data_IF_919398735525
#
_entry.id   IF_919398735525
#
_cell.length_a   1.000
_cell.length_b   1.000
_cell.length_c   1.000
_cell.angle_alpha   90.00
_cell.angle_beta   90.00
_cell.angle_gamma   90.00
#
_symmetry.space_group_name_H-M   'P 1'
#
loop_
_entity.id
_entity.type
_entity.pdbx_description
1 polymer ?
#
# COMPACT_ATOMS: atom_id res chain seq x y z
N UNK A 1 -4.72 -38.91 16.59
CA UNK A 1 -4.60 -37.75 17.75
C UNK A 1 -4.41 -36.76 16.15
N UNK A 2 -5.62 -36.27 15.59
CA UNK A 2 -5.63 -34.86 14.83
C UNK A 2 -5.70 -33.83 15.76
N UNK A 3 -4.35 -33.10 16.09
CA UNK A 3 -4.13 -32.12 16.48
C UNK A 3 -4.40 -30.83 15.36
N UNK A 4 -5.49 -30.32 14.94
CA UNK A 4 -5.58 -29.06 14.15
C UNK A 4 -5.61 -27.58 14.68
N UNK A 5 -3.99 -27.07 14.66
CA UNK A 5 -3.92 -25.83 15.55
C UNK A 5 -4.93 -24.90 14.76
N UNK A 6 -6.17 -24.49 15.10
CA UNK A 6 -6.28 -23.41 13.95
C UNK A 6 -5.52 -21.73 14.56
N UNK A 7 -4.86 -21.90 13.97
CA UNK A 7 -4.02 -20.72 14.24
C UNK A 7 -4.72 -19.46 13.51
N UNK A 8 -5.29 -19.03 15.20
CA UNK A 8 -6.17 -17.46 14.80
C UNK A 8 -5.51 -16.60 14.37
N UNK A 9 -5.56 -16.00 13.63
CA UNK A 9 -5.42 -14.94 12.75
C UNK A 9 -5.79 -13.91 13.66
N UNK A 10 -4.62 -12.92 14.22
CA UNK A 10 -5.26 -11.52 14.50
C UNK A 10 -5.42 -10.19 13.16
N UNK A 11 -6.47 -9.52 13.52
CA UNK A 11 -6.90 -8.61 12.75
C UNK A 11 -7.13 -7.30 13.41
N UNK A 12 -6.77 -6.22 12.55
CA UNK A 12 -6.62 -4.71 12.89
C UNK A 12 -7.41 -3.92 11.73
N UNK A 13 -8.10 -3.03 12.15
CA UNK A 13 -9.15 -1.95 11.38
C UNK A 13 -8.62 -0.87 11.58
N UNK A 14 -8.01 -0.04 10.19
CA UNK A 14 -7.64 1.17 10.56
C UNK A 14 -9.12 1.97 9.95
N UNK A 15 -9.77 2.99 9.95
CA UNK A 15 -11.15 2.71 9.38
C UNK A 15 -11.37 4.50 10.14
N UNK A 16 -11.46 5.32 9.14
CA UNK A 16 -11.80 6.83 9.14
C UNK A 16 -13.92 6.74 10.07
N UNK A 17 -12.79 7.88 10.98
CA UNK A 17 -14.15 8.16 11.93
C UNK A 17 -14.91 9.35 11.61
N UNK A 18 -14.30 10.00 10.72
CA UNK A 18 -15.00 11.44 10.18
C UNK A 18 -14.32 12.87 10.79
N UNK A 19 -13.52 12.36 12.29
CA UNK A 19 -12.79 13.66 12.52
C UNK A 19 -11.61 14.22 11.44
N UNK A 20 -11.21 14.51 10.85
CA UNK A 20 -10.67 15.04 9.67
C UNK A 20 -9.12 15.96 10.45
N UNK A 21 -9.59 16.85 11.69
CA UNK A 21 -8.50 17.30 12.87
C UNK A 21 -8.03 16.23 13.27
N UNK A 22 -8.07 15.40 13.56
CA UNK A 22 -8.05 13.68 14.44
C UNK A 22 -6.92 12.82 13.26
N UNK A 23 -7.30 12.90 12.34
CA UNK A 23 -6.77 11.80 11.33
C UNK A 23 -5.22 11.80 11.35
N UNK A 24 -4.05 11.96 11.75
CA UNK A 24 -2.79 11.51 12.02
C UNK A 24 -2.95 10.81 13.28
N UNK A 25 -3.35 10.74 14.60
CA UNK A 25 -3.63 10.87 16.06
C UNK A 25 -4.51 8.86 15.64
N UNK A 26 -5.75 9.04 14.99
CA UNK A 26 -6.25 7.93 14.71
C UNK A 26 -5.27 6.75 13.92
N UNK A 27 -4.43 7.46 12.99
CA UNK A 27 -3.64 6.54 11.99
C UNK A 27 -2.53 6.18 13.21
N UNK A 28 -1.72 6.68 14.17
CA UNK A 28 -0.52 6.76 14.61
C UNK A 28 -1.38 5.21 15.88
N UNK A 29 -2.36 5.84 15.97
CA UNK A 29 -3.30 4.92 17.65
C UNK A 29 -3.28 3.43 17.12
N UNK A 30 -3.52 3.40 16.11
CA UNK A 30 -3.82 2.06 15.37
C UNK A 30 -2.29 1.37 14.44
N UNK A 31 -1.95 2.41 13.72
CA UNK A 31 -0.60 1.31 12.98
C UNK A 31 0.76 1.45 14.12
N UNK A 32 0.68 2.39 15.49
CA UNK A 32 1.90 2.29 16.42
C UNK A 32 3.10 3.18 15.64
N UNK A 33 3.34 4.05 16.54
CA UNK A 33 4.28 4.86 16.71
C UNK A 33 3.91 6.34 15.89
N UNK A 34 4.86 6.67 14.50
CA UNK A 34 4.87 7.80 14.12
C UNK A 34 4.58 7.39 12.63
N UNK A 35 3.11 6.62 12.45
CA UNK A 35 3.12 6.23 10.99
C UNK A 35 2.94 6.50 10.02
N UNK A 36 2.45 7.90 10.25
CA UNK A 36 2.40 8.84 8.90
C UNK A 36 3.65 9.55 8.82
N UNK A 37 4.05 9.32 7.27
CA UNK A 37 4.89 10.14 6.81
C UNK A 37 4.28 11.28 5.77
N UNK A 38 4.26 12.61 5.83
CA UNK A 38 3.95 13.60 5.28
C UNK A 38 4.98 15.12 4.70
N UNK A 39 4.35 15.65 3.73
CA UNK A 39 5.02 17.06 3.56
C UNK A 39 4.86 18.27 4.40
N UNK A 40 3.57 17.79 5.04
CA UNK A 40 2.77 18.77 5.76
C UNK A 40 3.72 20.69 6.65
N UNK A 41 5.33 20.16 6.29
CA UNK A 41 6.23 21.05 6.29
C UNK A 41 6.78 21.91 5.96
N UNK A 42 6.16 22.19 4.03
CA UNK A 42 6.31 23.17 3.17
C UNK A 42 4.93 23.96 2.81
N UNK A 43 3.61 23.68 3.69
CA UNK A 43 2.94 24.47 3.25
C UNK A 43 1.47 24.00 4.49
N UNK A 44 0.79 24.82 4.67
CA UNK A 44 -0.38 24.83 6.13
C UNK A 44 -1.59 24.33 5.99
N UNK A 45 -0.78 22.97 4.65
CA UNK A 45 -2.34 21.78 5.26
C UNK A 45 -2.06 20.45 5.26
N UNK A 46 -2.76 20.01 5.62
CA UNK A 46 -2.93 18.04 5.79
C UNK A 46 -2.72 17.34 4.69
N UNK A 47 -1.91 16.54 4.63
CA UNK A 47 -1.98 15.78 3.35
C UNK A 47 -2.75 14.30 3.47
N UNK A 48 -3.19 14.22 5.19
CA UNK A 48 -3.91 13.06 4.83
C UNK A 48 -5.21 13.56 5.64
N UNK A 49 -6.74 13.61 4.91
CA UNK A 49 -7.39 14.60 5.66
C UNK A 49 -9.21 12.98 6.22
N UNK A 50 -9.91 13.27 6.22
CA UNK A 50 -11.15 12.55 6.25
C UNK A 50 -11.95 13.71 5.30
N UNK A 51 -13.06 12.94 4.60
CA UNK A 51 -13.88 13.28 3.71
C UNK A 51 -15.37 11.99 3.81
N UNK A 52 -16.48 12.39 4.00
CA UNK A 52 -17.69 11.40 3.66
C UNK A 52 -17.43 11.38 1.84
N UNK A 53 -17.57 10.33 1.62
CA UNK A 53 -17.48 9.68 0.39
C UNK A 53 -18.92 9.58 0.18
N UNK A 54 -19.39 10.09 -1.45
CA UNK A 54 -20.48 10.23 -1.81
C UNK A 54 -20.94 8.90 -2.24
N UNK A 55 -20.28 8.30 -2.94
CA UNK A 55 -20.47 6.91 -3.41
C UNK A 55 -21.04 5.92 -2.28
N UNK A 56 -20.17 6.06 -1.33
CA UNK A 56 -20.02 4.91 -0.12
C UNK A 56 -21.14 5.51 0.89
N UNK A 57 -21.03 6.72 0.84
CA UNK A 57 -21.81 7.84 2.04
C UNK A 57 -21.22 7.54 3.55
N UNK A 58 -19.95 7.04 3.68
CA UNK A 58 -19.42 6.76 4.93
C UNK A 58 -17.68 7.46 4.67
N UNK A 59 -17.82 8.03 5.92
CA UNK A 59 -16.30 8.35 5.83
C UNK A 59 -14.83 7.81 4.97
N UNK A 60 -14.36 8.48 4.58
CA UNK A 60 -13.04 7.72 3.56
C UNK A 60 -11.74 8.82 3.99
N UNK A 61 -10.50 8.20 3.87
CA UNK A 61 -8.88 8.97 4.45
C UNK A 61 -9.08 9.66 2.82
N UNK A 62 -9.10 10.68 2.68
CA UNK A 62 -7.94 11.24 1.77
C UNK A 62 -7.02 12.32 1.29
N UNK A 63 -6.06 11.23 0.98
CA UNK A 63 -4.30 11.67 0.75
C UNK A 63 -4.65 12.45 -0.60
N UNK A 64 -3.84 13.55 -0.13
CA UNK A 64 -3.26 14.84 -1.04
C UNK A 64 -1.94 14.65 -1.33
N UNK A 65 -1.50 15.06 -2.67
CA UNK A 65 -0.20 15.60 -3.41
C UNK A 65 -0.01 16.35 -4.58
N UNK A 66 0.64 17.21 -4.21
CA UNK A 66 0.49 18.94 -5.24
C UNK A 66 2.27 18.45 -5.46
N UNK A 67 2.26 18.18 -7.21
CA UNK A 67 3.43 18.33 -7.97
C UNK A 67 4.62 19.02 -7.74
N UNK A 68 4.14 20.13 -7.43
CA UNK A 68 4.68 21.59 -7.67
C UNK A 68 5.50 21.96 -5.98
N UNK A 69 5.07 21.54 -4.92
CA UNK A 69 5.40 22.19 -3.33
C UNK A 69 5.73 21.09 -2.60
N UNK A 70 5.05 19.67 -2.74
CA UNK A 70 5.55 18.89 -1.93
C UNK A 70 6.96 17.91 -2.05
N UNK A 71 7.10 17.60 -1.22
CA UNK A 71 8.92 17.06 -1.15
C UNK A 71 8.61 15.79 -0.11
N UNK A 72 10.10 14.64 0.03
CA UNK A 72 9.87 13.15 1.02
C UNK A 72 10.18 14.29 2.00
N UNK A 73 8.95 14.78 2.70
CA UNK A 73 9.27 14.94 4.50
C UNK A 73 9.78 16.31 4.58
N UNK A 74 9.81 17.23 4.11
CA UNK A 74 10.94 18.01 4.09
C UNK A 74 12.67 17.44 4.38
N UNK A 75 12.80 16.80 3.78
CA UNK A 75 14.20 15.67 4.15
C UNK A 75 14.76 15.54 2.92
N UNK A 76 14.27 15.14 1.52
CA UNK A 76 14.94 14.81 0.11
C UNK A 76 13.90 15.47 -0.69
N UNK A 77 14.09 15.98 -1.56
CA UNK A 77 13.57 16.95 -2.71
C UNK A 77 13.23 16.54 -4.30
N UNK A 78 13.89 15.13 -4.02
CA UNK A 78 13.99 14.35 -5.41
C UNK A 78 12.76 13.42 -5.83
N UNK A 79 11.79 14.10 -4.76
CA UNK A 79 10.54 12.89 -4.44
C UNK A 79 9.76 13.69 -3.99
N UNK A 80 8.79 12.94 -3.90
CA UNK A 80 7.45 13.09 -2.95
C UNK A 80 6.98 12.01 -2.16
N UNK A 81 6.55 12.44 -1.08
CA UNK A 81 5.87 11.28 0.13
C UNK A 81 4.26 11.73 0.88
N UNK A 82 3.54 10.99 1.04
CA UNK A 82 2.43 11.10 1.24
C UNK A 82 1.98 9.73 1.42
N UNK A 83 2.37 8.87 3.05
CA UNK A 83 2.23 7.83 3.12
C UNK A 83 1.83 7.46 4.81
N UNK A 84 0.68 6.34 5.03
CA UNK A 84 0.67 5.53 5.99
C UNK A 84 1.77 4.21 5.63
N UNK A 85 2.23 3.67 7.13
CA UNK A 85 3.51 2.96 7.28
C UNK A 85 2.86 1.74 8.30
N UNK A 86 3.69 0.40 8.24
CA UNK A 86 3.46 -0.03 9.32
C UNK A 86 5.05 -0.06 9.50
N UNK A 87 5.92 -0.66 10.26
CA UNK A 87 7.20 -0.22 11.06
C UNK A 87 7.50 -0.84 12.43
N UNK A 88 8.76 -0.42 12.66
CA UNK A 88 9.18 -0.76 13.78
C UNK A 88 8.41 -1.31 15.14
N UNK A 89 8.01 -0.02 15.68
CA UNK A 89 6.85 0.28 16.16
C UNK A 89 5.54 -0.54 16.16
N UNK A 90 5.46 -0.78 14.98
CA UNK A 90 3.66 -1.26 15.14
C UNK A 90 3.71 -2.94 15.75
N UNK A 91 2.04 -3.14 15.95
CA UNK A 91 2.01 -4.42 17.00
C UNK A 91 2.63 -5.62 16.22
N UNK A 92 3.67 -6.69 16.46
CA UNK A 92 3.74 -7.93 15.86
C UNK A 92 2.93 -8.39 14.80
N UNK A 93 1.54 -8.30 15.12
CA UNK A 93 0.41 -8.88 14.12
C UNK A 93 0.32 -8.37 13.12
N UNK A 94 0.93 -7.47 13.19
CA UNK A 94 0.52 -6.27 11.36
C UNK A 94 2.49 -6.81 10.94
N UNK A 95 3.17 -7.32 11.46
CA UNK A 95 4.40 -7.19 10.49
C UNK A 95 4.34 -8.65 10.40
N UNK A 96 5.22 -9.27 9.44
CA UNK A 96 5.62 -10.29 8.91
C UNK A 96 6.85 -11.06 8.74
N UNK A 97 6.91 -11.76 9.77
CA UNK A 97 8.19 -12.68 9.96
C UNK A 97 8.30 -13.94 9.03
N UNK A 98 9.49 -14.65 8.97
CA UNK A 98 9.97 -15.94 8.34
C UNK A 98 8.65 -16.77 8.39
N UNK A 99 8.04 -17.46 7.71
CA UNK A 99 7.35 -18.43 7.50
C UNK A 99 6.24 -17.85 7.32
N UNK A 100 5.55 -16.67 8.10
CA UNK A 100 4.63 -16.44 7.68
C UNK A 100 3.49 -15.81 7.01
N UNK A 101 2.70 -16.06 6.87
CA UNK A 101 1.64 -15.48 5.85
C UNK A 101 0.48 -14.15 6.46
N UNK A 102 0.82 -13.36 5.56
CA UNK A 102 0.02 -12.27 5.87
C UNK A 102 -1.00 -12.01 5.01
N UNK A 103 -1.82 -11.01 5.31
CA UNK A 103 -3.04 -10.37 4.23
C UNK A 103 -3.66 -8.41 4.86
N UNK A 104 -3.51 -8.32 3.63
CA UNK A 104 -3.93 -6.92 3.80
C UNK A 104 -5.01 -6.47 3.13
N UNK A 105 -5.74 -5.97 3.08
CA UNK A 105 -6.87 -5.37 2.85
C UNK A 105 -7.76 -4.26 2.33
N UNK A 106 -8.20 -3.27 1.44
CA UNK A 106 -8.39 -1.87 2.04
C UNK A 106 -8.89 -1.83 0.50
N UNK A 107 -10.00 -0.43 0.55
CA UNK A 107 -10.72 -0.19 -0.90
C UNK A 107 -9.87 1.50 -0.96
N UNK A 108 -9.74 1.25 -2.35
CA UNK A 108 -9.04 2.22 -2.88
C UNK A 108 -9.97 3.13 -4.00
N UNK A 109 -9.92 4.25 -4.24
CA UNK A 109 -10.35 5.15 -5.01
C UNK A 109 -9.59 6.08 -5.99
N UNK A 110 -9.05 5.78 -6.90
CA UNK A 110 -8.01 6.76 -7.58
C UNK A 110 -9.04 8.15 -8.35
N UNK A 111 -8.20 9.74 -8.34
CA UNK A 111 -9.01 10.21 -9.19
C UNK A 111 -9.20 9.57 -10.51
N UNK A 112 -10.24 10.13 -11.61
CA UNK A 112 -10.31 9.39 -13.14
C UNK A 112 -9.37 10.10 -13.65
N UNK A 113 -8.73 11.00 -13.46
CA UNK A 113 -8.13 11.93 -14.38
C UNK A 113 -6.52 12.05 -13.73
N UNK A 114 -6.39 10.50 -12.46
CA UNK A 114 -5.20 10.52 -11.63
C UNK A 114 -4.12 10.71 -12.62
N UNK A 115 -2.62 11.39 -13.00
CA UNK A 115 -1.48 11.45 -13.59
C UNK A 115 -0.14 11.15 -12.97
N UNK A 116 -0.02 9.49 -12.98
CA UNK A 116 1.10 9.09 -12.44
C UNK A 116 2.18 9.77 -13.06
N UNK A 117 3.44 9.26 -12.83
CA UNK A 117 5.11 9.47 -13.35
C UNK A 117 5.17 8.65 -13.95
N UNK A 118 6.23 9.45 -15.10
CA UNK A 118 6.71 8.44 -15.94
C UNK A 118 8.20 7.36 -15.52
N UNK A 119 8.51 7.97 -13.98
CA UNK A 119 9.32 7.48 -13.30
C UNK A 119 8.92 6.38 -12.42
N UNK A 120 8.28 6.72 -11.14
CA UNK A 120 7.08 5.82 -10.40
C UNK A 120 5.98 6.70 -9.89
N UNK A 121 4.46 5.95 -9.35
CA UNK A 121 3.87 6.59 -8.82
C UNK A 121 3.67 5.27 -7.37
N UNK A 122 3.79 4.81 -6.57
CA UNK A 122 3.61 3.98 -5.89
C UNK A 122 2.13 4.34 -4.52
N UNK A 123 1.12 3.36 -5.08
CA UNK A 123 -0.05 3.14 -3.87
C UNK A 123 0.10 2.46 -2.94
N UNK A 124 0.81 1.14 -3.10
CA UNK A 124 1.05 -0.25 -2.30
C UNK A 124 2.27 -0.39 -2.16
N UNK A 125 3.05 -0.48 -1.32
CA UNK A 125 4.43 -1.35 -1.11
C UNK A 125 4.15 -2.56 0.07
N UNK A 126 4.92 -2.97 -0.38
CA UNK A 126 5.51 -4.01 0.73
C UNK A 126 7.05 -4.51 0.91
N UNK A 127 7.67 -3.73 1.85
CA UNK A 127 9.39 -3.96 1.98
C UNK A 127 9.49 -4.79 3.50
N UNK A 128 10.72 -4.64 3.02
CA UNK A 128 11.80 -5.11 4.59
C UNK A 128 11.78 -3.97 5.34
N UNK A 129 12.10 -4.62 6.98
CA UNK A 129 12.38 -3.57 7.58
C UNK A 129 14.00 -3.97 8.43
N UNK A 130 14.76 -3.49 8.74
CA UNK A 130 15.74 -3.59 9.42
C UNK A 130 17.38 -4.54 8.71
N UNK A 131 17.13 -3.73 7.32
CA UNK A 131 18.35 -4.22 6.83
C UNK A 131 17.97 -3.53 5.07
N UNK A 132 18.49 -4.08 3.68
CA UNK A 132 18.24 -3.98 2.93
C UNK A 132 16.78 -3.27 2.25
N UNK A 133 16.42 -2.64 2.87
CA UNK A 133 14.82 -1.86 2.63
C UNK A 133 14.58 -0.74 1.67
N UNK A 134 16.20 -0.37 0.69
CA UNK A 134 15.45 0.29 -0.45
C UNK A 134 14.58 -0.30 -1.55
N UNK A 135 15.02 -1.17 -1.80
CA UNK A 135 13.67 -1.81 -2.56
C UNK A 135 12.46 -2.77 -2.17
N UNK A 136 11.62 -1.86 -2.50
CA UNK A 136 9.99 -3.38 -2.13
C UNK A 136 9.98 -4.36 -2.73
N UNK A 137 9.75 -5.41 -2.26
CA UNK A 137 9.22 -6.24 -2.92
C UNK A 137 8.21 -6.78 -3.25
N UNK A 138 6.79 -5.60 -3.60
CA UNK A 138 5.93 -5.52 -3.80
C UNK A 138 5.36 -4.52 -4.23
N UNK A 139 5.03 -4.15 -5.37
CA UNK A 139 4.49 -2.52 -5.43
C UNK A 139 2.85 -2.41 -6.28
N UNK A 140 1.95 -2.03 -5.89
CA UNK A 140 1.15 -1.18 -6.83
C UNK A 140 1.28 0.21 -7.60
N UNK A 141 1.64 -0.09 -8.81
CA UNK A 141 2.14 1.29 -9.29
C UNK A 141 1.73 1.89 -10.76
N UNK A 142 0.73 3.14 -10.19
CA UNK A 142 0.17 3.55 -11.78
C UNK A 142 1.60 4.16 -12.09
N UNK A 143 1.54 4.24 -13.68
CA UNK A 143 2.97 4.52 -14.09
C UNK A 143 2.26 5.08 -15.78
N UNK A 144 3.24 6.17 -16.32
CA UNK A 144 2.81 6.84 -17.39
C UNK A 144 3.96 6.35 -18.46
N UNK A 145 3.77 5.44 -19.62
CA UNK A 145 4.56 5.10 -20.63
C UNK A 145 4.40 5.67 -21.97
N UNK A 146 4.51 6.45 -23.18
CA UNK A 146 4.62 6.93 -24.33
C UNK A 146 3.24 7.44 -23.79
N UNK A 147 2.72 8.13 -23.61
CA UNK A 147 1.31 8.48 -23.29
C UNK A 147 0.39 8.01 -22.60
N UNK A 148 0.39 6.36 -22.09
CA UNK A 148 -0.58 5.52 -21.88
C UNK A 148 -0.12 5.61 -20.69
N UNK A 149 -1.50 5.13 -19.49
CA UNK A 149 -1.53 4.85 -18.40
C UNK A 149 -1.74 3.11 -17.70
N UNK A 150 -0.64 3.02 -17.01
CA UNK A 150 -0.79 1.07 -16.73
C UNK A 150 -1.18 1.82 -14.97
N UNK A 151 -1.49 0.28 -14.82
CA UNK A 151 -1.32 0.21 -13.34
C UNK A 151 -0.64 -1.02 -13.38
N UNK A 152 0.46 -1.25 -12.66
CA UNK A 152 1.48 -2.24 -12.55
C UNK A 152 1.55 -2.81 -11.40
N UNK A 153 2.20 -4.22 -11.25
CA UNK A 153 2.32 -4.74 -10.58
C UNK A 153 3.56 -5.12 -10.38
N UNK A 154 4.91 -4.24 -9.57
CA UNK A 154 5.97 -5.27 -9.70
C UNK A 154 6.57 -5.43 -8.72
N UNK A 155 7.30 -6.92 -9.20
CA UNK A 155 8.30 -7.34 -8.17
C UNK A 155 9.50 -7.42 -7.88
N UNK A 156 10.66 -7.47 -7.18
CA UNK A 156 11.81 -7.51 -6.77
C UNK A 156 12.35 -8.49 -5.65
N UNK A 157 12.70 -9.41 -6.27
CA UNK A 157 13.45 -10.38 -5.64
C UNK A 157 14.85 -10.32 -4.57
N UNK A 158 15.57 -11.34 -4.44
CA UNK A 158 17.00 -10.60 -3.94
C UNK A 158 17.99 -10.02 -4.57
N UNK A 159 17.73 -10.06 -5.68
CA UNK A 159 18.75 -8.99 -6.90
C UNK A 159 18.23 -7.67 -6.81
N UNK A 160 16.88 -7.03 -6.19
CA UNK A 160 16.92 -6.14 -5.74
C UNK A 160 16.23 -5.19 -7.32
N UNK A 161 16.18 -5.96 -8.48
CA UNK A 161 15.68 -5.51 -9.71
C UNK A 161 13.83 -5.67 -9.57
N UNK A 162 13.49 -5.07 -9.96
CA UNK A 162 12.06 -4.73 -10.15
C UNK A 162 11.37 -4.60 -11.75
N UNK A 163 11.02 -5.55 -11.40
CA UNK A 163 10.15 -6.18 -12.63
C UNK A 163 8.62 -6.04 -12.72
N UNK A 164 7.58 -5.86 -13.99
CA UNK A 164 6.31 -6.10 -13.38
C UNK A 164 6.09 -7.59 -13.82
N UNK A 165 5.10 -7.90 -12.74
CA UNK A 165 4.47 -9.38 -12.86
C UNK A 165 3.41 -9.05 -13.26
N UNK A 166 2.69 -8.31 -13.30
CA UNK A 166 1.09 -7.79 -13.93
C UNK A 166 1.11 -6.38 -14.60
N UNK A 167 0.51 -5.98 -15.68
CA UNK A 167 -0.12 -4.92 -16.12
C UNK A 167 -1.13 -5.08 -16.41
N UNK A 168 -1.53 -3.27 -16.94
CA UNK A 168 -3.75 -3.54 -17.23
C UNK A 168 -3.54 -2.03 -17.66
N UNK A 169 -4.67 -1.76 -18.29
CA UNK A 169 -4.85 -0.16 -18.48
C UNK A 169 -5.40 1.00 -17.31
N UNK A 170 -4.48 1.43 -16.66
CA UNK A 170 -5.39 2.70 -15.19
C UNK A 170 -6.58 3.24 -15.85
N UNK A 171 -7.44 3.00 -16.78
CA UNK A 171 -8.46 3.12 -16.92
C UNK A 171 -9.37 2.27 -16.40
N UNK A 172 -9.18 0.98 -16.31
CA UNK A 172 -10.21 -0.04 -15.59
C UNK A 172 -10.13 0.27 -14.19
N UNK A 173 -9.66 1.60 -13.66
CA UNK A 173 -9.52 1.31 -12.01
C UNK A 173 -9.52 2.72 -11.50
N UNK A 174 -9.32 3.94 -12.40
CA UNK A 174 -9.44 5.17 -11.96
C UNK A 174 -10.76 5.68 -12.42
N UNK A 175 -10.90 6.06 -11.30
CA UNK A 175 -12.49 7.05 -10.74
C UNK A 175 -12.93 6.26 -10.32
N UNK A 176 -13.14 4.80 -9.82
CA UNK A 176 -13.88 3.93 -9.39
C UNK A 176 -13.52 3.46 -7.64
N UNK A 177 -14.75 3.00 -6.65
CA UNK A 177 -13.74 2.30 -5.66
C UNK A 177 -13.80 0.99 -6.02
N UNK A 178 -12.56 0.48 -5.57
CA UNK A 178 -11.88 -0.91 -6.00
C UNK A 178 -11.65 -1.35 -4.39
N UNK A 179 -11.90 -2.56 -4.38
CA UNK A 179 -11.69 -3.64 -3.15
C UNK A 179 -10.33 -4.23 -3.86
N UNK A 180 -8.99 -4.33 -2.50
CA UNK A 180 -7.39 -4.70 -2.85
C UNK A 180 -7.25 -5.47 -1.68
N UNK A 181 -7.50 -6.94 -2.14
CA UNK A 181 -6.36 -7.85 -1.15
C UNK A 181 -5.26 -8.35 -1.78
N UNK A 182 -4.46 -8.12 -0.93
CA UNK A 182 -2.70 -8.44 -0.62
C UNK A 182 -2.43 -9.66 0.30
N UNK A 183 -2.20 -10.74 -0.31
CA UNK A 183 -1.56 -12.30 0.58
C UNK A 183 -0.42 -12.38 -0.10
N UNK A 184 0.74 -12.90 0.84
CA UNK A 184 1.73 -13.21 1.04
C UNK A 184 1.90 -13.39 2.04
N UNK A 185 3.53 -14.81 1.72
CA UNK A 185 4.21 -15.52 2.58
C UNK A 185 5.40 -15.07 2.42
N UNK A 186 5.81 -14.59 3.70
CA UNK A 186 7.50 -14.52 4.00
C UNK A 186 8.42 -15.16 4.23
N UNK A 187 8.90 -16.18 2.97
CA UNK A 187 9.56 -16.73 2.50
C UNK A 187 10.38 -16.56 1.43
N UNK A 188 11.58 -16.86 1.00
CA UNK A 188 12.14 -16.63 -0.07
C UNK A 188 11.64 -18.02 -1.25
N UNK A 189 11.45 -18.86 -0.55
CA UNK A 189 9.73 -19.35 -1.45
C UNK A 189 9.13 -19.18 -0.88
N UNK A 190 8.14 -17.84 -1.21
CA UNK A 190 6.97 -17.36 -0.54
C UNK A 190 5.74 -17.94 -1.71
N UNK A 191 4.51 -17.63 -1.13
CA UNK A 191 3.43 -17.28 -2.30
C UNK A 191 3.05 -16.07 -2.42
N UNK A 192 2.37 -15.41 -3.42
CA UNK A 192 2.08 -14.14 -3.29
C UNK A 192 0.46 -14.54 -4.15
N UNK A 193 -0.61 -13.62 -3.81
CA UNK A 193 -1.39 -13.50 -4.17
C UNK A 193 -2.24 -12.04 -4.15
N UNK A 194 -2.20 -11.14 -5.44
CA UNK A 194 -3.32 -10.28 -5.14
C UNK A 194 -4.84 -10.27 -5.97
N UNK A 195 -5.41 -9.68 -5.85
CA UNK A 195 -6.77 -9.63 -6.41
C UNK A 195 -7.34 -8.47 -6.50
N UNK A 196 -7.94 -7.68 -7.42
CA UNK A 196 -8.91 -6.02 -7.28
C UNK A 196 -10.05 -6.71 -7.83
N UNK A 197 -11.34 -6.10 -7.29
CA UNK A 197 -12.84 -5.82 -7.83
C UNK A 197 -13.01 -4.68 -7.32
N UNK A 198 -13.75 -4.88 -8.52
CA UNK A 198 -14.93 -3.09 -8.11
C UNK A 198 -15.58 -3.36 -7.25
N UNK A 199 -16.00 -2.30 -6.20
CA UNK A 199 -16.73 -2.42 -5.16
C UNK A 199 -18.06 -2.20 -5.21
N UNK A 200 -18.14 -1.81 -6.47
CA UNK A 200 -19.90 -1.64 -7.19
C UNK A 200 -20.44 -2.67 -7.71
N UNK A 201 -19.98 -3.60 -7.99
CA UNK A 201 -20.86 -4.82 -8.46
C UNK A 201 -19.92 -6.29 -8.53
N UNK A 202 -18.84 -6.08 -7.77
CA UNK A 202 -18.14 -7.62 -7.49
C UNK A 202 -17.23 -7.96 -8.28
N UNK A 203 -17.40 -6.90 -9.37
CA UNK A 203 -16.49 -7.19 -11.10
C UNK A 203 -15.01 -8.09 -10.60
N UNK A 204 -14.53 -8.59 -10.57
CA UNK A 204 -12.60 -9.17 -10.53
C UNK A 204 -12.14 -8.46 -11.66
N UNK A 205 -11.28 -7.32 -11.49
CA UNK A 205 -10.87 -6.47 -12.76
C UNK A 205 -8.98 -7.23 -12.80
N UNK A 206 -8.67 -7.82 -11.66
CA UNK A 206 -7.55 -8.56 -11.60
C UNK A 206 -7.30 -9.61 -10.89
N UNK A 207 -6.92 -10.84 -11.15
CA UNK A 207 -6.39 -11.51 -9.85
C UNK A 207 -4.79 -12.33 -10.47
N UNK A 208 -3.73 -12.25 -9.52
CA UNK A 208 -2.43 -12.74 -9.96
C UNK A 208 -2.33 -13.84 -9.05
N UNK A 209 -1.29 -14.71 -8.88
CA UNK A 209 -0.96 -15.62 -7.80
C UNK A 209 0.62 -16.04 -8.57
N UNK A 210 1.28 -16.60 -7.67
CA UNK A 210 2.68 -16.97 -7.72
C UNK A 210 2.62 -17.41 -6.17
N UNK A 211 2.92 -18.97 -6.57
CA UNK A 211 3.04 -19.85 -5.51
C UNK A 211 4.60 -20.16 -5.23
N UNK A 212 5.64 -19.29 -5.77
CA UNK A 212 7.02 -20.00 -5.32
C UNK A 212 7.57 -18.34 -5.97
N UNK A 213 7.65 -17.47 -4.91
CA UNK A 213 8.19 -16.12 -5.55
C UNK A 213 8.95 -15.41 -3.97
N UNK A 214 10.11 -15.11 -4.59
CA UNK A 214 10.32 -14.56 -3.30
C UNK A 214 10.33 -13.47 -2.11
N UNK A 215 9.74 -13.61 -0.97
CA UNK A 215 9.56 -12.48 -0.39
C UNK A 215 9.77 -12.22 1.03
N UNK A 216 11.23 -12.52 0.65
CA UNK A 216 12.17 -13.05 2.24
C UNK A 216 13.61 -12.09 1.19
N UNK A 217 13.74 -10.80 1.75
CA UNK A 217 15.45 -10.98 2.09
C UNK A 217 15.69 -11.24 3.78
N UNK A 218 17.33 -11.70 3.87
CA UNK A 218 17.50 -11.69 5.53
C UNK A 218 17.78 -10.48 6.48
N UNK A 219 16.75 -10.33 7.32
CA UNK A 219 16.33 -9.12 7.95
C UNK A 219 14.94 -8.96 8.38
N UNK A 220 14.57 -9.47 9.33
CA UNK A 220 13.59 -9.54 10.61
C UNK A 220 12.31 -9.30 10.11
N UNK A 221 11.63 -8.72 8.86
CA UNK A 221 10.34 -8.36 8.86
C UNK A 221 9.75 -8.27 7.91
N UNK A 222 8.71 -8.03 7.36
CA UNK A 222 8.22 -7.71 6.08
C UNK A 222 6.57 -6.67 6.40
N UNK A 223 6.93 -5.10 5.83
CA UNK A 223 5.83 -4.04 6.27
C UNK A 223 5.15 -3.79 4.67
N UNK A 224 3.90 -3.18 5.33
CA UNK A 224 3.66 -2.64 4.32
C UNK A 224 3.31 -1.26 4.19
N UNK A 225 3.14 -0.41 3.25
CA UNK A 225 2.80 0.45 2.89
C UNK A 225 1.25 1.33 1.80
N UNK A 226 1.40 2.43 2.58
CA UNK A 226 0.00 2.92 1.29
C UNK A 226 -0.07 4.71 1.18
N UNK A 227 0.37 4.56 -0.08
CA UNK A 227 0.62 5.96 -0.43
C UNK A 227 -0.60 6.64 -1.32
N UNK A 228 -0.18 7.65 -1.53
CA UNK A 228 -0.54 8.68 -2.98
C UNK A 228 0.07 8.91 -3.66
#
# INVERSE_FOLDING_TARGET
>A
VLCAFACLGQRTYLRPDGNSANTYNLINSVLGGTAVEVPDCVHPQMHITQRIDTDLNIPVFNFHSHVDIDNDRCINFDRMRTEIKTYGPSPAHMKCFNGERVSYSWDLRLNSQFQPSTAFTHIFQSKAVGGEDSMPFITLTPRLRSGVRYLQVLHAGINSVQNPIWEGPLSDYAGRWVHITVEYTCATHGRFHIRIKRLDNDQQLMSYTNNNIEMWRAEKTLIFRLTA
#
